data_IF_514410705138
#
_entry.id   IF_514410705138
#
_cell.length_a   1.000
_cell.length_b   1.000
_cell.length_c   1.000
_cell.angle_alpha   90.00
_cell.angle_beta   90.00
_cell.angle_gamma   90.00
#
_symmetry.space_group_name_H-M   'P 1'
#
loop_
_entity.id
_entity.type
_entity.pdbx_description
1 polymer ?
#
# COMPACT_ATOMS: atom_id res chain seq x y z
N UNK A 1 4.71 6.94 -12.23
CA UNK A 1 4.69 5.96 -11.88
C UNK A 1 5.60 5.63 -10.69
N UNK A 2 6.58 6.30 -11.06
CA UNK A 2 7.68 6.35 -9.78
C UNK A 2 7.17 7.30 -8.78
N UNK A 3 6.64 8.58 -9.43
CA UNK A 3 5.83 9.23 -8.29
C UNK A 3 4.76 8.66 -7.63
N UNK A 4 3.94 7.66 -7.41
CA UNK A 4 2.92 6.84 -7.24
C UNK A 4 3.37 6.13 -5.59
N UNK A 5 4.52 5.29 -6.21
CA UNK A 5 5.31 4.44 -5.52
C UNK A 5 6.18 5.05 -4.16
N UNK A 6 6.75 6.79 -4.45
CA UNK A 6 7.11 7.24 -3.68
C UNK A 6 6.25 8.00 -2.42
N UNK A 7 5.14 8.50 -2.93
CA UNK A 7 3.98 9.02 -2.29
C UNK A 7 3.42 7.75 -1.00
N UNK A 8 3.35 6.73 -1.77
CA UNK A 8 2.99 5.31 -1.08
C UNK A 8 3.99 4.93 0.33
N UNK A 9 5.48 5.38 -0.07
CA UNK A 9 6.33 5.16 0.82
C UNK A 9 6.58 6.44 1.60
N UNK A 10 6.38 6.74 0.90
CA UNK A 10 6.50 8.15 2.28
C UNK A 10 5.13 8.18 3.37
N UNK A 11 4.17 7.62 2.69
CA UNK A 11 2.67 7.76 3.33
C UNK A 11 2.99 6.71 4.45
N UNK A 12 3.48 5.34 4.04
CA UNK A 12 3.82 4.51 5.02
C UNK A 12 4.46 4.81 5.91
N UNK A 13 6.06 5.43 5.86
CA UNK A 13 6.78 5.97 6.70
C UNK A 13 6.37 6.61 7.64
N UNK A 14 5.53 7.77 7.06
CA UNK A 14 4.73 8.60 7.80
C UNK A 14 3.72 8.07 9.04
N UNK A 15 2.96 7.12 8.52
CA UNK A 15 1.77 6.75 9.54
C UNK A 15 2.02 6.00 10.04
N UNK A 16 3.55 4.88 9.93
CA UNK A 16 4.13 3.87 10.81
C UNK A 16 4.75 4.48 12.03
N UNK A 17 5.05 5.81 11.86
CA UNK A 17 5.96 6.42 12.93
C UNK A 17 7.47 6.06 12.81
N UNK A 18 7.65 5.84 11.38
CA UNK A 18 9.07 5.02 11.33
C UNK A 18 9.88 6.06 11.19
N UNK A 19 11.34 5.57 11.10
CA UNK A 19 12.39 6.74 11.17
C UNK A 19 13.48 5.77 9.83
N UNK A 20 12.62 5.22 8.97
CA UNK A 20 13.28 4.71 7.84
C UNK A 20 13.63 5.47 6.81
N UNK A 21 14.86 5.08 6.03
CA UNK A 21 15.14 6.24 4.85
C UNK A 21 14.46 5.47 3.66
N UNK A 22 14.68 6.26 2.18
CA UNK A 22 14.16 5.52 1.53
C UNK A 22 15.64 5.72 0.39
N UNK A 23 15.28 4.48 -0.08
CA UNK A 23 16.42 3.93 -0.74
C UNK A 23 16.24 4.06 -2.53
N UNK A 24 16.71 4.41 -3.61
CA UNK A 24 16.81 3.97 -4.93
C UNK A 24 17.31 3.11 -5.66
N UNK A 25 16.85 1.93 -6.08
CA UNK A 25 17.23 0.66 -6.63
C UNK A 25 16.30 0.88 -7.96
N UNK A 26 17.12 -0.02 -9.02
CA UNK A 26 16.61 -0.22 -10.50
C UNK A 26 15.40 -1.21 -10.65
N UNK A 27 14.57 -0.42 -11.50
CA UNK A 27 13.75 -1.53 -11.76
C UNK A 27 13.67 -3.15 -11.79
N UNK A 28 12.76 -4.07 -11.46
CA UNK A 28 12.80 -5.45 -12.45
C UNK A 28 12.98 -4.88 -13.74
N UNK A 29 13.17 -6.27 -14.62
CA UNK A 29 13.00 -5.85 -15.66
C UNK A 29 11.22 -6.13 -16.16
N UNK A 30 10.61 -7.23 -15.79
CA UNK A 30 9.65 -7.76 -15.86
C UNK A 30 8.27 -7.00 -14.81
N UNK A 31 8.71 -5.59 -14.29
CA UNK A 31 7.55 -4.95 -13.81
C UNK A 31 7.30 -3.86 -14.48
N UNK A 32 5.92 -3.80 -14.65
CA UNK A 32 4.61 -2.88 -15.01
C UNK A 32 5.26 -1.64 -14.99
N UNK A 33 4.94 -0.45 -15.18
CA UNK A 33 5.39 0.81 -14.98
C UNK A 33 3.69 1.28 -14.30
N UNK A 34 2.88 0.84 -15.28
CA UNK A 34 1.58 1.19 -14.25
C UNK A 34 0.80 -0.01 -14.52
N UNK A 35 -0.18 0.16 -13.16
CA UNK A 35 -1.77 -0.64 -13.13
C UNK A 35 -2.68 0.29 -12.77
N UNK A 36 -3.40 0.39 -13.36
CA UNK A 36 -4.88 0.95 -12.94
C UNK A 36 -6.14 0.47 -14.02
N UNK A 37 -6.25 -0.32 -12.92
CA UNK A 37 -7.73 -1.01 -13.78
C UNK A 37 -8.90 -0.20 -13.82
N UNK A 38 -9.82 0.05 -15.19
CA UNK A 38 -11.11 0.36 -15.07
C UNK A 38 -11.85 -0.69 -14.37
N UNK A 39 -12.31 -0.13 -13.86
CA UNK A 39 -13.94 -1.08 -12.21
C UNK A 39 -15.12 -0.81 -13.79
N UNK A 40 -15.36 0.53 -13.92
CA UNK A 40 -16.95 0.29 -15.01
C UNK A 40 -17.43 -0.69 -15.15
N UNK A 41 -17.39 -1.77 -15.16
CA UNK A 41 -18.24 -2.79 -15.29
C UNK A 41 -18.63 -3.37 -13.92
N UNK A 42 -17.56 -3.72 -12.97
CA UNK A 42 -17.96 -4.05 -12.00
C UNK A 42 -18.85 -2.99 -10.54
N UNK A 43 -18.77 -1.65 -11.31
CA UNK A 43 -19.64 -0.45 -10.72
C UNK A 43 -21.37 -0.80 -11.50
N UNK A 44 -21.06 -0.78 -12.67
CA UNK A 44 -22.65 -1.06 -13.37
C UNK A 44 -23.05 -2.11 -13.06
N UNK A 45 -22.39 -2.85 -12.91
CA UNK A 45 -23.64 -4.94 -12.80
C UNK A 45 -23.04 -4.78 -11.02
N UNK A 46 -22.14 -4.86 -10.08
CA UNK A 46 -22.40 -5.00 -9.14
C UNK A 46 -22.60 -4.40 -8.30
N UNK A 47 -23.09 -2.79 -8.82
CA UNK A 47 -23.20 -1.81 -7.60
C UNK A 47 -22.00 -1.28 -6.56
N UNK A 48 -20.46 -2.00 -7.32
CA UNK A 48 -19.51 -2.47 -6.36
C UNK A 48 -18.46 -1.21 -6.93
N UNK A 49 -18.02 -0.12 -5.66
CA UNK A 49 -16.93 0.04 -6.15
C UNK A 49 -15.73 -0.13 -4.67
N UNK A 50 -14.31 0.81 -4.60
CA UNK A 50 -13.26 0.84 -3.61
C UNK A 50 -14.23 1.43 -2.39
N UNK A 51 -14.37 1.17 -0.91
CA UNK A 51 -15.05 2.35 -0.11
C UNK A 51 -14.09 2.88 1.13
N UNK A 52 -12.47 1.83 1.07
CA UNK A 52 -11.59 2.25 2.08
C UNK A 52 -10.68 3.75 1.03
N UNK A 53 -10.57 4.37 1.53
CA UNK A 53 -9.55 5.37 1.20
C UNK A 53 -7.67 5.10 1.60
N UNK A 54 -7.12 5.38 0.59
CA UNK A 54 -5.70 4.72 1.11
C UNK A 54 -4.81 4.82 2.13
N UNK A 55 -5.00 6.17 3.11
CA UNK A 55 -4.60 6.13 4.39
C UNK A 55 -5.25 5.35 5.28
N UNK A 56 -6.66 5.21 5.26
CA UNK A 56 -7.69 4.05 6.38
C UNK A 56 -6.94 2.85 5.93
N UNK A 57 -6.67 2.50 4.60
CA UNK A 57 -6.46 0.66 4.32
C UNK A 57 -4.94 0.39 4.89
N UNK A 58 -4.28 1.96 4.81
CA UNK A 58 -2.77 1.77 5.39
C UNK A 58 -2.73 1.75 6.90
N UNK A 59 -3.43 2.47 7.82
CA UNK A 59 -3.56 2.23 8.94
C UNK A 59 -4.32 0.78 9.89
N UNK A 60 -5.23 0.53 8.78
CA UNK A 60 -5.52 -0.67 8.98
C UNK A 60 -4.59 -2.14 8.93
N UNK A 61 -3.47 -1.90 7.97
CA UNK A 61 -2.61 -2.98 7.66
C UNK A 61 -1.42 -2.63 8.71
N UNK A 62 -1.41 -1.31 8.88
CA UNK A 62 0.10 -1.14 10.01
C UNK A 62 -0.55 -1.89 11.40
N UNK A 63 -1.86 -1.34 12.09
CA UNK A 63 -2.30 -2.06 13.37
C UNK A 63 -2.00 -3.47 13.29
N UNK A 64 -2.87 -4.38 12.21
CA UNK A 64 -2.61 -5.70 12.05
C UNK A 64 -1.13 -6.20 12.02
N UNK A 65 -0.05 -5.41 11.59
CA UNK A 65 1.16 -5.84 12.20
C UNK A 65 1.74 -5.65 13.18
N UNK A 66 1.22 -4.38 13.60
CA UNK A 66 1.74 -3.96 15.23
C UNK A 66 1.63 -5.03 16.23
N UNK A 67 0.53 -5.83 16.02
CA UNK A 67 -0.09 -6.83 16.55
C UNK A 67 0.12 -8.06 16.62
N UNK A 68 0.96 -8.21 14.80
CA UNK A 68 1.43 -9.41 14.82
C UNK A 68 2.83 -9.89 15.13
N UNK A 69 3.48 -8.77 14.79
CA UNK A 69 4.86 -8.89 15.05
C UNK A 69 5.53 -9.41 16.84
N UNK A 70 5.21 -8.94 17.73
CA UNK A 70 4.98 -9.74 18.85
C UNK A 70 4.83 -10.81 18.79
N UNK A 71 4.23 -11.41 18.25
CA UNK A 71 3.34 -12.87 18.58
C UNK A 71 4.67 -13.71 17.51
N UNK A 72 4.95 -13.21 16.49
CA UNK A 72 5.91 -14.15 15.81
C UNK A 72 7.34 -14.04 16.56
N UNK A 73 8.36 -13.35 17.37
CA UNK A 73 8.72 -13.41 18.14
C UNK A 73 8.74 -14.22 19.66
N UNK A 74 8.05 -14.25 19.59
CA UNK A 74 7.69 -15.49 20.81
C UNK A 74 7.88 -16.58 20.71
N UNK A 75 7.86 -16.92 19.37
CA UNK A 75 8.47 -18.48 18.50
C UNK A 75 10.12 -18.54 18.37
#
# INVERSE_FOLDING_TARGET
VQRAIIILAERAIALAGSSSDLAWNPLPEDDPNQRCPDIALATEILKWSPKVVLDEGLSYTIDYFRQLLPQLKKS
#
